data_IF_960364476518
#
_entry.id   IF_960364476518
#
_cell.length_a   1.000
_cell.length_b   1.000
_cell.length_c   1.000
_cell.angle_alpha   90.00
_cell.angle_beta   90.00
_cell.angle_gamma   90.00
#
_symmetry.space_group_name_H-M   'P 1'
#
loop_
_entity.id
_entity.type
_entity.pdbx_description
1 polymer ?
#
# COMPACT_ATOMS: atom_id res chain seq x y z
N UNK A 1 -9.02 12.99 -5.01
CA UNK A 1 -8.27 11.87 -4.25
C UNK A 1 -8.41 10.53 -4.52
N UNK A 2 -7.80 9.91 -4.60
CA UNK A 2 -8.40 8.52 -5.42
C UNK A 2 -8.63 7.38 -4.31
N UNK A 3 -9.41 7.39 -3.84
CA UNK A 3 -9.89 6.41 -2.54
C UNK A 3 -9.23 4.94 -2.37
N UNK A 4 -8.77 4.36 -3.72
CA UNK A 4 -8.07 3.27 -4.05
C UNK A 4 -6.74 3.02 -3.00
N UNK A 5 -5.97 4.44 -3.68
CA UNK A 5 -4.93 5.03 -2.64
C UNK A 5 -4.83 5.17 -1.13
N UNK A 6 -5.85 5.55 -1.18
CA UNK A 6 -5.89 5.55 0.63
C UNK A 6 -6.50 4.68 1.33
N UNK A 7 -7.10 3.55 0.86
CA UNK A 7 -8.01 2.36 1.67
C UNK A 7 -5.71 1.49 0.97
N UNK A 8 -5.37 1.62 0.49
CA UNK A 8 -4.03 1.22 0.25
C UNK A 8 -3.21 2.09 1.26
N UNK A 9 -2.62 2.89 1.11
CA UNK A 9 -2.41 3.34 2.25
C UNK A 9 -2.80 2.60 4.00
N UNK A 10 -3.74 2.80 4.46
CA UNK A 10 -4.09 2.28 5.60
C UNK A 10 -3.80 0.53 5.47
N UNK A 11 -3.70 0.27 4.53
CA UNK A 11 -3.34 -1.34 4.48
C UNK A 11 -1.93 -1.35 4.80
N UNK A 12 -1.14 -0.37 3.61
CA UNK A 12 0.30 -0.04 4.11
C UNK A 12 0.26 -0.02 5.26
N UNK A 13 0.21 1.23 6.25
CA UNK A 13 0.31 1.59 7.39
C UNK A 13 0.27 -0.07 8.78
N UNK A 14 -1.31 -0.97 8.53
CA UNK A 14 -1.63 -2.04 9.11
C UNK A 14 -0.22 -2.78 8.91
N UNK A 15 0.43 -3.67 7.60
CA UNK A 15 0.82 -4.16 7.33
C UNK A 15 2.44 -3.86 8.09
N UNK A 16 3.32 -2.77 7.95
CA UNK A 16 4.03 -1.72 8.79
C UNK A 16 3.97 -2.27 10.47
N UNK A 17 3.17 -2.03 10.80
CA UNK A 17 2.97 -2.07 12.45
C UNK A 17 2.84 -3.98 12.30
N UNK A 18 2.52 -4.71 11.69
CA UNK A 18 2.76 -6.52 11.91
C UNK A 18 4.47 -6.48 11.42
N UNK A 19 5.40 -5.52 11.01
CA UNK A 19 6.92 -5.82 11.13
C UNK A 19 6.67 -6.74 9.38
N UNK A 20 6.01 -6.26 8.50
CA UNK A 20 6.03 -6.55 7.18
C UNK A 20 7.08 -5.72 6.29
N UNK A 21 8.15 -5.82 5.43
CA UNK A 21 8.67 -5.26 5.09
C UNK A 21 8.18 -4.24 3.45
N UNK A 22 8.58 -3.54 2.79
CA UNK A 22 7.93 -2.62 1.99
C UNK A 22 7.81 -3.52 0.44
N UNK A 23 9.10 -4.05 0.59
CA UNK A 23 8.95 -5.65 -0.98
C UNK A 23 7.37 -6.08 -0.63
N UNK A 24 7.36 -7.05 0.89
CA UNK A 24 6.07 -7.63 1.10
C UNK A 24 4.97 -6.87 0.48
N UNK A 25 4.55 -5.54 1.16
CA UNK A 25 3.61 -4.97 1.40
C UNK A 25 3.53 -4.79 -0.36
N UNK A 26 4.23 -4.21 -1.07
CA UNK A 26 4.10 -3.96 -2.47
C UNK A 26 3.31 -5.36 -3.19
N UNK A 27 3.89 -6.47 -3.02
CA UNK A 27 3.26 -7.60 -3.70
C UNK A 27 1.99 -8.17 -3.21
N UNK A 28 1.96 -7.67 -2.12
CA UNK A 28 0.70 -7.91 -1.73
C UNK A 28 -0.50 -7.19 -1.88
N UNK A 29 -0.14 -6.01 -2.40
CA UNK A 29 -0.90 -5.13 -2.82
C UNK A 29 -1.13 -5.03 -4.39
N UNK A 30 0.01 -5.67 -5.11
CA UNK A 30 -0.17 -6.05 -6.44
C UNK A 30 -1.26 -7.49 -6.43
N UNK A 31 -0.83 -7.99 -5.48
CA UNK A 31 -1.65 -9.68 -5.50
C UNK A 31 -3.40 -9.30 -5.49
N UNK A 32 -3.51 -8.05 -4.73
CA UNK A 32 -5.14 -7.35 -4.65
C UNK A 32 -5.68 -6.38 -5.94
N UNK A 33 -4.68 -6.22 -6.77
CA UNK A 33 -5.06 -5.41 -7.87
C UNK A 33 -5.08 -4.31 -8.00
N UNK A 34 -3.95 -3.41 -6.98
CA UNK A 34 -3.72 -2.78 -7.16
C UNK A 34 -2.69 -2.09 -8.15
N UNK A 35 -2.50 -1.16 -9.28
CA UNK A 35 -1.67 -0.59 -10.07
C UNK A 35 -0.30 -0.19 -9.55
N UNK A 36 0.47 0.00 -10.17
CA UNK A 36 2.15 0.33 -9.55
C UNK A 36 1.42 1.75 -9.23
N UNK A 37 1.42 2.41 -10.12
CA UNK A 37 0.42 3.71 -9.62
C UNK A 37 0.11 4.51 -8.19
N UNK A 38 -0.61 3.55 -8.05
CA UNK A 38 -1.85 3.28 -6.72
C UNK A 38 -1.29 2.59 -5.81
N UNK A 39 -0.20 2.00 -5.82
CA UNK A 39 0.92 1.67 -5.09
C UNK A 39 1.59 2.93 -4.53
N UNK A 40 2.86 3.30 -5.45
CA UNK A 40 3.75 4.42 -5.45
C UNK A 40 3.15 5.53 -4.43
N UNK A 41 1.70 6.00 -4.57
CA UNK A 41 0.74 6.79 -4.06
C UNK A 41 0.46 6.70 -2.96
N UNK A 42 0.26 5.55 -2.56
CA UNK A 42 -0.22 5.03 -1.11
C UNK A 42 0.73 4.63 -0.21
N UNK A 43 2.30 4.72 -1.05
CA UNK A 43 3.02 4.70 -0.12
C UNK A 43 3.71 5.96 0.41
N UNK A 44 3.65 6.97 -0.20
CA UNK A 44 3.30 8.17 -0.56
C UNK A 44 2.63 9.06 0.78
N UNK A 45 1.04 8.55 0.94
CA UNK A 45 -0.17 9.25 2.15
C UNK A 45 0.51 8.11 3.13
N UNK A 46 1.15 7.10 3.43
CA UNK A 46 1.26 5.88 4.25
C UNK A 46 2.34 7.13 5.42
N UNK A 47 3.36 7.77 4.70
CA UNK A 47 4.65 7.76 4.95
C UNK A 47 5.54 7.38 5.33
#
# INVERSE_FOLDING_TARGET
VPQRAQVAANAIKGQRNHGSDDQTIFDSLKYQGYTDDEIWKAFELAG
#
